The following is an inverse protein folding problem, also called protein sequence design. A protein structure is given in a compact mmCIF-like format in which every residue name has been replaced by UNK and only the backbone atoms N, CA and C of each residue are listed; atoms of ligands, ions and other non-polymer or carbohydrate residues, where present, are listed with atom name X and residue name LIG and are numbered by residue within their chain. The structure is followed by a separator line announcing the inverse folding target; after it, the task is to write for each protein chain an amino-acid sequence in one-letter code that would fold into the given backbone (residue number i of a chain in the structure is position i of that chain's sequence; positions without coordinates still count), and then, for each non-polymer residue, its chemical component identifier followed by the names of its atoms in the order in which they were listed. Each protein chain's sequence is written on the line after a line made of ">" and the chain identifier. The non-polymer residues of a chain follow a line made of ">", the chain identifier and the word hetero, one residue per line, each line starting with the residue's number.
data_IF_318045186979
#
_entry.id   IF_318045186979
#
_cell.length_a   1.000
_cell.length_b   1.000
_cell.length_c   1.000
_cell.angle_alpha   90.00
_cell.angle_beta   90.00
_cell.angle_gamma   90.00
#
_symmetry.space_group_name_H-M   'P 1'
#
loop_
_entity.id
_entity.type
_entity.pdbx_description
1 polymer ?
#
# COMPACT_ATOMS: atom_id res chain seq x y z
N UNK A 1 -2.57 9.03 -1.09
CA UNK A 1 -3.19 8.37 0.30
C UNK A 1 -4.55 8.33 -0.44
N UNK A 2 -5.05 7.16 0.36
CA UNK A 2 -6.44 6.81 0.16
C UNK A 2 -7.15 6.32 0.90
N UNK A 3 -8.76 6.82 1.02
CA UNK A 3 -9.23 6.38 2.16
C UNK A 3 -10.68 5.36 1.62
N UNK A 4 -10.98 4.37 2.41
CA UNK A 4 -11.62 3.42 1.84
C UNK A 4 -12.61 2.81 3.61
N UNK A 5 -13.63 2.93 3.57
CA UNK A 5 -13.79 3.36 4.94
C UNK A 5 -14.69 1.82 5.13
N UNK A 6 -13.78 1.36 6.58
CA UNK A 6 -13.05 1.97 7.67
C UNK A 6 -11.67 2.68 7.90
N UNK A 7 -10.85 2.44 6.38
CA UNK A 7 -9.62 2.18 6.36
C UNK A 7 -8.87 3.18 5.70
N UNK A 8 -7.73 4.36 6.36
CA UNK A 8 -6.95 5.15 5.36
C UNK A 8 -5.38 4.01 5.38
N UNK A 9 -4.94 4.57 3.79
CA UNK A 9 -4.08 4.00 3.64
C UNK A 9 -3.36 5.01 3.07
N UNK A 10 -1.93 5.13 3.44
CA UNK A 10 -0.46 5.93 3.20
C UNK A 10 0.44 4.99 2.93
N UNK A 11 0.91 5.37 1.44
CA UNK A 11 2.19 4.52 1.08
C UNK A 11 2.98 5.90 1.30
N UNK A 12 3.99 4.73 1.62
CA UNK A 12 5.34 5.67 2.24
C UNK A 12 6.79 4.51 1.85
N UNK A 13 7.86 5.34 1.68
CA UNK A 13 8.91 4.58 1.50
C UNK A 13 9.06 3.15 1.90
N UNK A 14 9.43 1.56 1.30
CA UNK A 14 9.26 0.59 1.93
C UNK A 14 7.89 0.00 2.55
N UNK A 15 6.99 0.96 2.61
CA UNK A 15 5.61 0.54 3.55
C UNK A 15 4.03 1.12 2.91
N UNK A 16 3.13 0.26 3.21
CA UNK A 16 1.87 0.66 2.76
C UNK A 16 1.57 1.22 4.41
N UNK A 17 1.01 2.29 5.12
CA UNK A 17 0.23 2.11 6.45
C UNK A 17 -1.23 1.94 5.97
N UNK A 18 -2.10 1.24 7.07
CA UNK A 18 -3.53 0.79 7.00
C UNK A 18 -3.81 1.61 8.33
N UNK A 19 -5.16 2.51 8.40
CA UNK A 19 -5.67 3.36 9.68
C UNK A 19 -6.99 3.36 9.93
N UNK A 20 -7.57 2.39 10.57
CA UNK A 20 -8.82 1.92 10.74
C UNK A 20 -9.45 3.15 11.85
N UNK A 21 -10.05 4.25 10.48
CA UNK A 21 -10.64 5.66 11.13
C UNK A 21 -11.81 5.42 12.44
N UNK A 22 -12.69 4.32 12.97
CA UNK A 22 -13.20 3.83 13.70
C UNK A 22 -12.66 3.36 14.94
N UNK A 23 -11.71 2.26 14.84
CA UNK A 23 -11.39 1.60 16.28
C UNK A 23 -9.68 2.06 16.58
N UNK A 24 -9.29 3.26 15.67
CA UNK A 24 -8.00 3.47 15.63
C UNK A 24 -6.99 2.27 15.50
N UNK A 25 -7.15 1.34 15.32
CA UNK A 25 -6.20 -0.10 15.00
C UNK A 25 -5.43 0.56 13.53
N UNK A 26 -3.95 -0.17 13.69
CA UNK A 26 -3.27 -0.01 12.23
C UNK A 26 -2.51 -0.66 12.15
N UNK A 27 -2.38 -1.25 11.04
CA UNK A 27 -1.72 -2.26 10.64
C UNK A 27 -0.77 -1.85 9.26
N UNK A 28 0.34 -2.31 9.10
CA UNK A 28 1.85 -2.25 8.04
C UNK A 28 1.94 -3.53 7.78
N UNK A 29 1.52 -3.01 6.03
CA UNK A 29 1.50 -4.16 4.97
C UNK A 29 3.18 -3.74 4.16
N UNK A 30 3.72 -4.57 4.66
CA UNK A 30 5.10 -4.38 4.07
C UNK A 30 5.15 -5.54 2.98
N UNK A 31 6.40 -5.27 2.25
CA UNK A 31 6.70 -6.06 0.67
C UNK A 31 7.21 -4.73 -0.25
N UNK A 32 6.37 -3.73 -0.12
CA UNK A 32 7.50 -2.34 -1.11
C UNK A 32 8.47 -2.49 -0.90
N UNK A 33 9.27 -2.09 -1.52
CA UNK A 33 10.72 -1.64 -2.31
C UNK A 33 10.27 -0.24 -2.34
N UNK A 34 11.42 0.55 -2.15
CA UNK A 34 11.15 2.05 -2.94
C UNK A 34 9.97 2.65 -2.58
N UNK A 35 9.95 3.79 -3.03
CA UNK A 35 8.66 4.44 -2.58
C UNK A 35 6.98 4.48 -3.71
N UNK A 36 5.96 4.65 -2.60
CA UNK A 36 4.46 4.20 -3.35
C UNK A 36 4.53 5.46 -3.61
N UNK A 37 3.99 5.32 -5.42
CA UNK A 37 3.83 6.19 -6.24
C UNK A 37 1.92 6.37 -5.92
N UNK A 38 1.34 5.10 -6.28
CA UNK A 38 0.11 4.92 -6.74
C UNK A 38 -0.68 3.93 -5.76
N UNK A 39 -1.75 3.87 -5.61
CA UNK A 39 -2.60 2.96 -5.01
C UNK A 39 -3.82 3.16 -5.60
N UNK A 40 -4.41 1.98 -5.79
CA UNK A 40 -6.33 1.95 -6.16
C UNK A 40 -6.97 0.53 -4.76
N UNK A 41 -7.97 0.69 -3.93
CA UNK A 41 -8.76 -0.06 -3.69
C UNK A 41 -9.83 -0.27 -4.52
N UNK A 42 -10.24 -2.07 -4.82
CA UNK A 42 -11.17 -2.38 -5.81
C UNK A 42 -11.18 -4.01 -5.20
N UNK A 43 -12.45 -4.12 -5.34
CA UNK A 43 -12.64 -5.80 -4.77
C UNK A 43 -12.15 -6.45 -3.57
N UNK A 44 -12.27 -5.18 -2.78
CA UNK A 44 -11.19 -5.97 -1.49
C UNK A 44 -9.94 -6.18 -1.59
N UNK A 45 -9.63 -5.57 -2.70
CA UNK A 45 -7.97 -5.65 -2.66
C UNK A 45 -6.99 -4.04 -2.72
N UNK A 46 -6.14 -4.30 -1.97
CA UNK A 46 -5.35 -3.19 -2.66
C UNK A 46 -4.23 -3.29 -3.13
N UNK A 47 -4.11 -2.50 -4.00
CA UNK A 47 -2.90 -2.68 -5.28
C UNK A 47 -2.28 -1.21 -4.94
N UNK A 48 -1.12 -1.36 -4.82
CA UNK A 48 0.04 -0.10 -5.05
C UNK A 48 1.08 -0.22 -5.90
N UNK A 49 1.99 0.74 -6.71
CA UNK A 49 2.58 0.78 -7.43
C UNK A 49 3.54 1.65 -6.69
N UNK A 50 5.03 0.89 -6.64
CA UNK A 50 6.07 1.12 -6.05
C UNK A 50 6.85 1.63 -7.69
N UNK A 51 8.00 2.53 -7.08
CA UNK A 51 9.12 2.77 -8.42
C UNK A 51 10.63 2.59 -7.44
N UNK A 52 11.27 1.70 -7.70
CA UNK A 52 12.66 1.12 -7.24
C UNK A 52 14.00 1.93 -8.01
N UNK A 53 14.81 2.48 -7.48
CA UNK A 53 15.79 3.02 -8.12
C UNK A 53 16.90 2.28 -7.56
N UNK A 54 17.08 1.19 -8.11
CA UNK A 54 17.99 0.45 -7.71
C UNK A 54 19.06 0.25 -8.81
N UNK A 55 20.56 0.56 -8.68
CA UNK A 55 21.17 0.96 -9.60
C UNK A 55 21.50 0.34 -10.68
N UNK A 56 20.73 0.89 -11.81
CA UNK A 56 20.69 0.25 -12.99
C UNK A 56 19.46 -0.57 -13.49
N UNK A 57 18.19 -0.72 -12.49
CA UNK A 57 17.12 -1.33 -13.28
C UNK A 57 16.00 -0.42 -12.52
N UNK A 58 15.23 0.73 -13.12
CA UNK A 58 14.37 0.86 -12.96
C UNK A 58 12.79 -0.19 -12.84
N UNK A 59 12.74 -0.69 -11.80
CA UNK A 59 11.67 -2.11 -11.30
C UNK A 59 10.10 -0.94 -11.54
N UNK A 60 9.18 -1.51 -12.15
CA UNK A 60 8.21 -0.98 -11.67
C UNK A 60 7.30 -2.22 -10.93
N UNK A 61 6.63 -2.10 -9.44
CA UNK A 61 6.35 -3.03 -9.22
C UNK A 61 5.12 -2.85 -8.63
N UNK A 62 4.01 -3.85 -8.85
CA UNK A 62 2.59 -3.72 -8.14
C UNK A 62 2.11 -5.04 -6.96
N UNK A 63 1.92 -4.37 -5.52
CA UNK A 63 1.78 -5.28 -4.84
C UNK A 63 0.32 -5.47 -4.55
N UNK A 64 -0.68 -6.22 -3.93
CA UNK A 64 -1.51 -6.55 -3.83
C UNK A 64 -1.54 -7.65 -2.93
N UNK A 65 -3.07 -6.94 -1.72
CA UNK A 65 -3.36 -7.44 -0.57
C UNK A 65 -4.53 -7.79 -0.30
N UNK A 66 -5.26 -9.16 -0.10
CA UNK A 66 -6.44 -9.19 0.52
C UNK A 66 -6.71 -9.62 1.70
N UNK A 67 -8.24 -9.52 2.00
CA UNK A 67 -8.28 -10.00 3.36
C UNK A 67 -8.76 -11.41 3.70
N UNK A 68 -8.49 -12.14 4.14
CA UNK A 68 -8.68 -13.72 4.26
C UNK A 68 -10.13 -13.65 5.17
N UNK A 69 -10.62 -13.74 4.58
CA UNK A 69 -12.15 -13.96 5.69
C UNK A 69 -12.03 -15.74 6.21
#
# INVERSE_FOLDING_TARGET
>A
MITECPWNFVGIPNLVKAWNLQTNADLSLSGPVGQVYAMVVGSGLLFAGTHVICHWIMDLSVLIWGSTS
#
